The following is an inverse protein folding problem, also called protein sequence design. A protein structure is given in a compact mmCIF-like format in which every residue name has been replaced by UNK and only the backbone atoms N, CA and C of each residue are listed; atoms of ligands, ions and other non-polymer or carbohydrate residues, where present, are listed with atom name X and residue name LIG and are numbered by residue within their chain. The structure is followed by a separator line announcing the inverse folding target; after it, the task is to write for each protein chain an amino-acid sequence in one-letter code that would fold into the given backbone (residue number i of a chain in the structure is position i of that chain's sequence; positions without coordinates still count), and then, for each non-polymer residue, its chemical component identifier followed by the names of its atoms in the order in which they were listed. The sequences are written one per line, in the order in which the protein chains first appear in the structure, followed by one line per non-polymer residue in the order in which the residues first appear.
data_IF_091724181113
#
_entry.id   IF_091724181113
#
_cell.length_a   1.000
_cell.length_b   1.000
_cell.length_c   1.000
_cell.angle_alpha   90.00
_cell.angle_beta   90.00
_cell.angle_gamma   90.00
#
_symmetry.space_group_name_H-M   'P 1'
#
loop_
_entity.id
_entity.type
_entity.pdbx_description
1 polymer ?
#
# COMPACT_ATOMS: atom_id res chain seq x y z
N UNK A 1 -6.02 -19.63 3.67
CA UNK A 1 -6.73 -18.56 4.35
C UNK A 1 -6.11 -16.93 3.78
N UNK A 2 -6.81 -16.10 3.60
CA UNK A 2 -7.18 -14.86 3.25
C UNK A 2 -6.19 -14.09 3.51
N UNK A 3 -5.48 -13.22 3.45
CA UNK A 3 -4.13 -12.71 4.03
C UNK A 3 -4.49 -10.95 3.58
N UNK A 4 -4.88 -10.59 4.95
CA UNK A 4 -4.96 -9.03 4.74
C UNK A 4 -3.41 -8.37 4.87
N UNK A 5 -3.37 -7.15 4.20
CA UNK A 5 -2.28 -6.47 3.98
C UNK A 5 -2.34 -4.71 4.41
N UNK A 6 -2.45 -4.36 5.36
CA UNK A 6 -2.29 -3.32 5.50
C UNK A 6 -1.05 -2.10 5.29
N UNK A 7 -0.91 -0.85 4.43
CA UNK A 7 0.54 -0.27 4.25
C UNK A 7 0.16 0.88 4.74
N UNK A 8 1.32 1.45 5.16
CA UNK A 8 1.11 2.73 5.56
C UNK A 8 2.32 2.95 4.45
N UNK A 9 2.06 4.51 3.86
CA UNK A 9 3.04 5.18 2.73
C UNK A 9 3.41 6.81 3.22
N UNK A 10 4.25 7.21 4.41
CA UNK A 10 5.05 8.28 3.82
C UNK A 10 5.56 8.68 3.02
N UNK A 11 5.07 9.46 2.10
CA UNK A 11 5.62 10.24 0.54
C UNK A 11 5.92 11.84 1.22
N UNK A 12 7.49 12.06 1.76
CA UNK A 12 7.82 13.20 1.73
C UNK A 12 7.06 14.73 1.69
N UNK A 13 6.89 15.38 2.36
CA UNK A 13 6.59 16.62 2.07
C UNK A 13 7.07 17.48 0.79
N UNK A 14 8.16 17.27 0.35
CA UNK A 14 8.66 17.98 -1.31
C UNK A 14 7.66 16.88 -2.17
N UNK A 15 7.54 15.78 -2.13
CA UNK A 15 6.47 15.34 -3.55
C UNK A 15 5.57 15.68 -3.99
N UNK A 16 5.74 16.38 -5.00
CA UNK A 16 4.25 17.25 -6.00
C UNK A 16 2.97 16.26 -5.96
N UNK A 17 1.65 16.80 -5.75
CA UNK A 17 0.96 16.50 -6.01
C UNK A 17 0.13 15.36 -6.87
N UNK A 18 1.33 15.74 -8.77
CA UNK A 18 1.06 15.35 -9.34
C UNK A 18 1.81 13.75 -9.40
N UNK A 19 2.48 13.69 -8.53
CA UNK A 19 3.94 12.54 -8.63
C UNK A 19 2.96 11.96 -7.09
N UNK A 20 2.15 12.11 -6.30
CA UNK A 20 1.54 11.50 -5.51
C UNK A 20 0.40 10.88 -6.01
N UNK A 21 -0.75 11.75 -7.14
CA UNK A 21 -1.30 10.81 -7.87
C UNK A 21 -1.09 9.80 -8.62
N UNK A 22 -0.03 9.92 -9.56
CA UNK A 22 0.42 8.51 -9.96
C UNK A 22 1.43 7.89 -9.21
N UNK A 23 1.84 7.77 -8.15
CA UNK A 23 2.21 6.86 -7.37
C UNK A 23 0.22 6.37 -6.54
N UNK A 24 -0.72 7.38 -6.30
CA UNK A 24 -1.80 6.61 -5.70
C UNK A 24 -2.73 5.94 -6.85
N UNK A 25 -2.52 6.43 -8.07
CA UNK A 25 -3.42 5.55 -9.33
C UNK A 25 -2.57 4.31 -9.11
N UNK A 26 -1.22 4.16 -9.25
CA UNK A 26 -0.66 2.39 -9.67
C UNK A 26 -1.16 1.69 -9.04
N UNK A 27 -0.77 2.18 -7.37
CA UNK A 27 -1.51 1.17 -5.94
C UNK A 27 -3.04 0.96 -6.55
N UNK A 28 -3.87 1.75 -6.80
CA UNK A 28 -5.28 1.37 -7.52
C UNK A 28 -5.46 0.33 -7.96
N UNK A 29 -4.40 0.56 -9.27
CA UNK A 29 -4.58 -0.61 -10.93
C UNK A 29 -3.91 -1.76 -10.33
N UNK A 30 -3.24 -1.75 -8.92
CA UNK A 30 -3.07 -2.96 -8.27
C UNK A 30 -4.03 -3.60 -7.26
N UNK A 31 -5.16 -3.40 -7.36
CA UNK A 31 -6.10 -3.28 -6.16
C UNK A 31 -5.53 -2.93 -5.04
N UNK A 32 -5.10 -2.06 -4.15
CA UNK A 32 -4.96 -1.45 -3.42
C UNK A 32 -6.02 -0.43 -3.11
N UNK A 33 -6.70 -0.46 -1.89
CA UNK A 33 -7.83 0.20 -1.25
C UNK A 33 -7.56 1.29 -0.56
N UNK A 34 -7.78 2.90 -0.78
CA UNK A 34 -7.11 4.22 0.19
C UNK A 34 -8.10 4.27 0.68
N UNK A 35 -7.49 4.42 2.18
CA UNK A 35 -8.58 4.68 3.25
C UNK A 35 -8.18 6.41 3.37
N UNK A 36 -9.14 7.05 4.49
CA UNK A 36 -9.20 8.35 4.71
C UNK A 36 -8.20 9.20 5.04
N UNK A 37 -7.19 8.31 5.79
CA UNK A 37 -6.15 8.60 6.42
C UNK A 37 -4.77 8.87 5.19
N UNK A 38 -3.83 9.53 4.89
CA UNK A 38 -3.72 10.18 3.74
C UNK A 38 -2.38 9.11 3.14
N UNK A 39 -1.92 8.29 4.07
CA UNK A 39 -0.55 6.80 4.24
C UNK A 39 -1.37 6.14 4.41
N UNK A 40 -2.80 5.87 4.32
CA UNK A 40 -3.08 4.08 4.79
C UNK A 40 -3.50 3.72 3.19
N UNK A 41 -3.41 2.25 3.14
CA UNK A 41 -3.49 1.49 2.35
C UNK A 41 -3.88 -0.41 2.41
N UNK A 42 -4.68 -0.72 2.18
CA UNK A 42 -5.14 -1.92 2.63
C UNK A 42 -5.23 -2.79 0.92
N UNK A 43 -4.79 -4.27 1.13
CA UNK A 43 -4.95 -5.42 0.15
C UNK A 43 -5.20 -6.91 0.46
N UNK A 44 -5.71 -7.52 -0.26
CA UNK A 44 -5.85 -8.62 0.02
C UNK A 44 -5.54 -9.58 -0.50
N UNK A 45 -5.14 -10.94 -0.36
CA UNK A 45 -4.22 -11.62 -1.33
C UNK A 45 -5.15 -13.31 -1.01
N UNK A 46 -5.34 -14.00 -2.10
CA UNK A 46 -6.19 -15.41 -2.09
C UNK A 46 -5.57 -16.47 -1.07
N UNK A 47 -6.62 -17.01 -0.88
CA UNK A 47 -5.83 -18.22 -0.28
C UNK A 47 -4.95 -19.04 -0.96
N UNK A 48 -3.95 -19.54 -0.48
CA UNK A 48 -2.62 -20.38 -1.19
C UNK A 48 -1.24 -19.51 -1.21
N UNK A 49 -1.62 -18.24 -1.02
CA UNK A 49 -0.20 -17.18 -0.82
C UNK A 49 0.35 -17.09 0.71
N UNK A 50 0.99 -17.19 0.94
CA UNK A 50 1.69 -16.58 2.34
C UNK A 50 2.09 -16.05 2.87
N UNK A 51 1.95 -15.52 4.16
CA UNK A 51 2.49 -14.16 4.75
C UNK A 51 3.63 -13.45 4.13
N UNK A 52 4.89 -14.41 4.06
CA UNK A 52 5.86 -13.91 3.09
C UNK A 52 5.81 -13.38 1.86
N UNK A 53 5.31 -13.90 1.44
CA UNK A 53 4.84 -13.95 -0.03
C UNK A 53 4.45 -12.51 -0.32
N UNK A 54 3.09 -12.65 0.28
CA UNK A 54 2.14 -11.12 0.25
C UNK A 54 3.12 -9.87 0.82
N UNK A 55 3.69 -10.05 2.35
CA UNK A 55 4.67 -8.73 2.17
C UNK A 55 6.01 -8.59 1.28
N UNK A 56 6.15 -9.83 0.57
CA UNK A 56 7.32 -9.05 -0.50
C UNK A 56 6.94 -8.89 -1.77
N UNK A 57 5.68 -9.14 -2.25
CA UNK A 57 4.68 -8.30 -3.29
C UNK A 57 4.25 -7.14 -3.37
N UNK A 58 3.45 -6.93 -2.00
CA UNK A 58 3.90 -5.65 -1.50
C UNK A 58 4.77 -4.29 -1.66
N UNK A 59 5.83 -5.26 -1.36
CA UNK A 59 7.04 -4.19 -1.02
C UNK A 59 7.65 -3.92 -2.20
N UNK A 60 7.16 -5.12 -3.10
CA UNK A 60 7.53 -4.58 -4.57
C UNK A 60 6.50 -3.74 -5.18
N UNK A 61 5.33 -4.04 -5.37
CA UNK A 61 4.25 -3.05 -5.57
C UNK A 61 4.31 -1.57 -4.98
N UNK A 62 4.70 -1.07 -3.61
CA UNK A 62 5.20 -0.06 -3.42
C UNK A 62 6.62 0.82 -3.76
N UNK A 63 7.41 -0.07 -4.46
CA UNK A 63 8.66 0.30 -4.88
C UNK A 63 8.73 1.11 -6.35
N UNK A 64 7.50 0.06 -7.15
CA UNK A 64 7.59 0.10 -8.34
C UNK A 64 6.40 1.42 -8.34
N UNK A 65 5.30 1.36 -7.55
CA UNK A 65 4.80 2.73 -7.68
C UNK A 65 5.06 4.18 -7.29
N UNK A 66 6.19 4.13 -6.63
CA UNK A 66 7.42 5.13 -6.22
C UNK A 66 8.33 5.37 -7.61
N UNK A 67 8.69 4.47 -8.41
CA UNK A 67 9.28 4.43 -9.33
C UNK A 67 8.91 4.66 -10.47
N UNK A 68 7.61 4.23 -11.14
CA UNK A 68 6.83 4.83 -12.21
C UNK A 68 6.38 6.38 -11.46
N UNK A 69 5.92 7.07 -10.00
CA UNK A 69 5.50 8.08 -9.94
C UNK A 69 6.67 9.02 -9.76
N UNK A 70 8.30 9.15 -10.08
CA UNK A 70 9.27 9.46 -10.04
C UNK A 70 10.17 9.92 -8.54
N UNK A 71 9.62 8.49 -7.57
CA UNK A 71 9.81 8.86 -5.91
C UNK A 71 10.68 8.68 -5.96
N UNK A 72 12.02 9.04 -5.15
CA UNK A 72 13.15 8.13 -4.68
C UNK A 72 13.66 8.74 -3.36
N UNK A 73 12.59 9.01 -2.85
CA UNK A 73 12.76 9.16 -0.92
C UNK A 73 11.41 8.85 -0.47
N UNK A 74 10.95 7.81 0.25
CA UNK A 74 9.51 7.68 1.22
C UNK A 74 10.03 6.47 2.31
N UNK A 75 8.62 6.31 2.84
CA UNK A 75 9.08 5.68 4.00
C UNK A 75 7.67 4.96 3.94
N UNK A 76 8.26 3.56 4.31
CA UNK A 76 6.87 2.32 3.97
C UNK A 76 6.93 1.39 5.45
N UNK A 77 5.59 0.85 5.36
CA UNK A 77 5.39 0.07 6.88
C UNK A 77 5.07 -1.00 5.85
N UNK A 78 4.84 -2.15 6.10
CA UNK A 78 3.72 -3.42 5.84
C UNK A 78 3.27 -4.38 7.37
N UNK A 79 2.28 -4.32 7.33
CA UNK A 79 1.62 -5.01 8.11
C UNK A 79 0.48 -6.14 7.87
N UNK A 80 0.89 -7.86 7.96
CA UNK A 80 0.11 -8.37 7.78
C UNK A 80 -0.96 -8.91 8.43
N UNK A 81 -2.28 -9.46 8.05
CA UNK A 81 -2.63 -9.93 9.26
C UNK A 81 -3.89 -10.80 8.81
N UNK A 82 -4.78 -11.84 9.90
CA UNK A 82 -5.60 -12.39 9.48
C UNK A 82 -7.04 -12.08 9.01
N UNK A 83 -6.96 -11.09 9.53
CA UNK A 83 -8.37 -9.82 9.84
C UNK A 83 -8.46 -9.28 8.75
N UNK A 84 -9.61 -8.41 8.27
CA UNK A 84 -9.76 -7.45 7.42
C UNK A 84 -9.37 -5.77 8.51
N UNK A 85 -8.66 -5.13 7.84
CA UNK A 85 -8.44 -4.07 8.88
C UNK A 85 -10.21 -2.93 8.72
N UNK A 86 -10.65 -2.93 10.21
CA UNK A 86 -12.10 -2.33 10.05
C UNK A 86 -11.74 -1.32 10.57
N UNK A 87 -12.15 0.03 9.77
CA UNK A 87 -12.63 2.09 10.17
C UNK A 87 -13.42 1.74 11.21
N UNK A 88 -12.93 2.72 12.19
CA UNK A 88 -14.04 2.49 13.61
C UNK A 88 -14.36 4.06 13.40
N UNK A 89 -15.60 3.48 13.57
CA UNK A 89 -16.88 4.67 13.49
C UNK A 89 -17.77 5.07 14.51
N UNK A 90 -17.06 6.57 15.39
CA UNK A 90 -17.98 6.93 16.22
C UNK A 90 -19.46 7.46 15.60
#
# INVERSE_FOLDING_TARGET
MTIYVTVTVDLNGSVSQTARAKFNEYLRGQNYAKHKLTTLWTAWFLPGNTIDSAVSFTRATVAAAARAAGISNYEALVMPGEQQPTEWRQ
#
